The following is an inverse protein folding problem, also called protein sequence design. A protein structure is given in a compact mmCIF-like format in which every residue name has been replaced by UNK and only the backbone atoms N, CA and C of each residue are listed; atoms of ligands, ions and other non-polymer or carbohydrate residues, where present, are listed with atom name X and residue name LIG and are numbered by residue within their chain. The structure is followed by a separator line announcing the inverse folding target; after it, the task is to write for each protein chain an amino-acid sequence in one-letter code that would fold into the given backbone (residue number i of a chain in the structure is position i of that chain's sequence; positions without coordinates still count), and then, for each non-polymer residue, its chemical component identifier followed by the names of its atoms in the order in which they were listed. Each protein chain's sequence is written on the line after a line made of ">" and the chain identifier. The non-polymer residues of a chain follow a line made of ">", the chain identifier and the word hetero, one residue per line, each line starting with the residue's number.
data_IF_923951825616
#
_entry.id   IF_923951825616
#
_cell.length_a   1.000
_cell.length_b   1.000
_cell.length_c   1.000
_cell.angle_alpha   90.00
_cell.angle_beta   90.00
_cell.angle_gamma   90.00
#
_symmetry.space_group_name_H-M   'P 1'
#
loop_
_entity.id
_entity.type
_entity.pdbx_description
1 polymer ?
#
# COMPACT_ATOMS: atom_id res chain seq x y z
N UNK A 1 23.72 4.36 10.85
CA UNK A 1 22.52 4.46 9.71
C UNK A 1 21.99 5.13 10.09
N UNK A 2 21.30 6.06 9.25
CA UNK A 2 20.14 6.63 9.07
C UNK A 2 18.60 6.54 9.58
N UNK A 3 17.94 6.96 10.58
CA UNK A 3 16.64 6.25 10.54
C UNK A 3 15.93 5.90 9.44
N UNK A 4 15.47 4.90 9.36
CA UNK A 4 14.40 4.36 8.06
C UNK A 4 13.19 4.18 8.84
N UNK A 5 11.91 4.68 8.31
CA UNK A 5 10.48 4.45 8.84
C UNK A 5 9.90 3.69 7.74
N UNK A 6 9.47 2.63 7.83
CA UNK A 6 8.56 1.78 6.86
C UNK A 6 7.26 1.59 6.80
N UNK A 7 6.07 2.05 6.48
CA UNK A 7 4.75 2.63 6.21
C UNK A 7 4.25 1.56 5.24
N UNK A 8 2.97 1.14 5.11
CA UNK A 8 2.67 0.37 4.28
C UNK A 8 0.86 0.19 4.25
N UNK A 9 0.02 0.25 3.48
CA UNK A 9 -1.17 -0.37 3.16
C UNK A 9 -2.06 0.90 3.46
N UNK A 10 -1.58 2.29 2.86
CA UNK A 10 -2.51 3.55 3.83
C UNK A 10 -3.99 3.53 2.95
N UNK A 11 -4.38 2.65 1.86
CA UNK A 11 -5.38 2.50 1.67
C UNK A 11 -6.27 3.59 1.57
N UNK A 12 -5.97 5.24 0.88
CA UNK A 12 -6.78 6.13 0.85
C UNK A 12 -7.04 6.65 2.67
N UNK A 13 -6.21 6.19 3.21
CA UNK A 13 -6.36 7.05 5.17
C UNK A 13 -5.75 8.40 5.01
N UNK A 14 -6.12 9.34 4.20
CA UNK A 14 -5.23 10.37 4.39
C UNK A 14 -4.49 10.95 5.76
N UNK A 15 -5.33 11.30 6.52
CA UNK A 15 -5.80 11.69 7.35
C UNK A 15 -4.72 10.90 8.51
N UNK A 16 -5.16 9.96 8.67
CA UNK A 16 -3.94 8.75 9.43
C UNK A 16 -2.18 8.76 9.07
N UNK A 17 -2.56 8.84 7.43
CA UNK A 17 -0.95 9.04 6.87
C UNK A 17 -0.07 10.03 7.86
N UNK A 18 -0.51 11.40 7.27
CA UNK A 18 -0.28 12.71 7.91
C UNK A 18 -0.09 12.16 9.13
N UNK A 19 -1.00 12.12 10.22
CA UNK A 19 -0.99 12.06 11.80
C UNK A 19 0.22 11.26 11.98
N UNK A 20 0.41 9.97 11.06
CA UNK A 20 1.46 9.00 11.53
C UNK A 20 2.53 9.59 11.24
N UNK A 21 3.07 10.41 10.17
CA UNK A 21 4.08 11.39 9.61
C UNK A 21 4.56 12.38 10.87
N UNK A 22 3.39 13.13 11.77
CA UNK A 22 3.59 13.97 12.66
C UNK A 22 3.80 13.36 13.61
N UNK A 23 3.59 12.18 14.16
CA UNK A 23 3.76 11.31 15.60
C UNK A 23 5.14 10.53 15.26
N UNK A 24 5.34 10.30 13.89
CA UNK A 24 6.69 9.62 13.81
C UNK A 24 7.90 10.91 13.77
N UNK A 25 7.68 12.47 14.11
CA UNK A 25 8.36 13.54 13.67
C UNK A 25 9.69 13.16 12.30
N UNK A 26 8.79 12.93 11.31
CA UNK A 26 9.51 12.74 10.11
C UNK A 26 10.32 13.64 9.76
N UNK A 27 11.04 13.92 9.17
CA UNK A 27 12.22 14.83 8.74
C UNK A 27 12.99 14.31 7.54
N UNK A 28 12.36 14.76 6.30
CA UNK A 28 13.09 14.75 5.05
C UNK A 28 14.80 15.01 5.05
N UNK A 29 15.22 15.26 6.23
CA UNK A 29 16.62 15.61 6.09
C UNK A 29 17.52 14.86 6.43
N UNK A 30 16.76 13.90 7.77
CA UNK A 30 17.64 13.04 8.82
C UNK A 30 17.08 11.88 8.38
N UNK A 31 16.26 11.68 7.73
CA UNK A 31 15.34 10.31 7.86
C UNK A 31 15.20 9.67 6.38
N UNK A 32 15.04 8.58 6.36
CA UNK A 32 14.80 7.70 5.42
C UNK A 32 13.38 7.45 5.15
N UNK A 33 12.56 7.81 4.20
CA UNK A 33 11.04 6.87 4.46
C UNK A 33 10.57 6.04 3.02
N UNK A 34 10.77 4.90 3.41
CA UNK A 34 9.71 3.83 3.06
C UNK A 34 8.62 3.25 2.72
N UNK A 35 8.02 3.38 1.58
CA UNK A 35 6.32 3.30 1.44
C UNK A 35 6.36 2.16 0.59
N UNK A 36 5.66 1.24 1.31
CA UNK A 36 6.00 -0.21 0.58
C UNK A 36 4.37 -0.71 -0.13
N UNK A 37 3.62 0.33 -0.67
CA UNK A 37 2.79 -0.26 -1.58
C UNK A 37 1.33 -0.22 -0.67
N UNK A 38 0.13 0.09 -1.55
CA UNK A 38 -1.35 -0.02 -1.33
C UNK A 38 -1.48 1.42 -0.72
N UNK A 39 -1.50 1.94 -1.27
CA UNK A 39 -1.59 3.58 -1.37
C UNK A 39 -3.18 4.09 -1.49
N UNK A 40 -3.78 3.44 -2.26
CA UNK A 40 -5.44 3.93 -3.10
C UNK A 40 -6.26 2.33 -2.59
N UNK A 41 -7.30 2.57 -2.83
CA UNK A 41 -8.72 1.84 -2.89
C UNK A 41 -9.29 2.02 -1.26
N UNK A 42 -10.58 1.44 -1.22
CA UNK A 42 -11.23 1.38 -0.19
C UNK A 42 -11.64 2.48 0.85
N UNK A 43 -10.61 3.44 0.97
CA UNK A 43 -10.30 4.71 1.71
C UNK A 43 -10.89 5.85 0.80
N UNK A 44 -11.31 6.89 1.15
CA UNK A 44 -11.36 8.16 0.85
C UNK A 44 -11.21 9.04 0.33
N UNK A 45 -9.95 9.36 0.42
CA UNK A 45 -8.63 9.92 0.17
C UNK A 45 -7.58 9.37 -0.71
N UNK A 46 -7.79 8.44 -2.07
CA UNK A 46 -6.53 8.17 -2.43
C UNK A 46 -5.67 9.08 -3.59
N UNK A 47 -6.21 10.31 -4.04
CA UNK A 47 -5.93 11.05 -4.65
C UNK A 47 -4.97 12.06 -4.16
N UNK A 48 -5.74 12.04 -2.47
CA UNK A 48 -4.15 13.09 -1.66
C UNK A 48 -3.48 12.33 -1.43
N UNK A 49 -3.71 10.69 -1.05
CA UNK A 49 -2.41 10.14 -0.81
C UNK A 49 -1.55 9.91 -1.84
N UNK A 50 -1.80 9.77 -2.96
CA UNK A 50 -0.95 9.99 -4.08
C UNK A 50 -0.27 11.23 -4.63
N UNK A 51 -1.07 12.27 -3.75
CA UNK A 51 -0.18 13.42 -4.23
C UNK A 51 0.64 13.87 -3.11
N UNK A 52 0.37 13.27 -1.77
CA UNK A 52 1.50 12.96 -1.01
C UNK A 52 2.99 11.78 -1.12
N UNK A 53 2.03 11.09 -1.69
CA UNK A 53 3.27 9.97 -1.88
C UNK A 53 4.29 10.71 -2.82
N UNK A 54 3.84 11.12 -3.98
CA UNK A 54 4.63 12.30 -4.95
C UNK A 54 5.51 13.09 -4.32
N UNK A 55 5.14 14.39 -3.39
CA UNK A 55 5.58 14.77 -3.08
C UNK A 55 6.70 14.43 -1.87
N UNK A 56 6.78 13.40 -1.31
CA UNK A 56 7.75 12.58 -0.73
C UNK A 56 8.59 12.32 -1.18
N UNK A 57 8.37 11.40 -2.47
CA UNK A 57 8.84 10.91 -3.76
C UNK A 57 9.82 11.72 -4.29
N UNK A 58 9.97 13.12 -4.57
CA UNK A 58 10.36 14.16 -4.78
C UNK A 58 11.62 14.02 -3.89
N UNK A 59 10.95 14.44 -2.51
CA UNK A 59 12.03 14.56 -1.17
C UNK A 59 12.98 13.27 -1.24
N UNK A 60 12.78 12.53 -1.93
CA UNK A 60 13.62 11.35 -1.37
C UNK A 60 13.22 10.40 -0.87
N UNK A 61 11.97 9.68 -0.97
CA UNK A 61 10.96 9.07 -0.17
C UNK A 61 11.03 8.01 -1.28
N UNK A 62 11.53 6.20 -0.98
CA UNK A 62 11.54 5.13 -1.46
C UNK A 62 10.17 4.34 -1.60
N UNK A 63 9.49 4.40 -3.03
CA UNK A 63 8.35 4.13 -2.97
C UNK A 63 8.01 2.54 -3.74
N UNK A 64 7.12 1.75 -2.81
CA UNK A 64 7.66 0.79 -4.10
C UNK A 64 5.94 0.45 -4.52
N UNK A 65 5.61 -0.49 -5.21
CA UNK A 65 4.54 -0.57 -6.00
C UNK A 65 3.57 -1.56 -4.82
N UNK A 66 2.32 -1.28 -4.71
CA UNK A 66 1.44 -2.38 -4.22
C UNK A 66 0.67 -3.13 -5.23
N UNK A 67 -0.34 -3.93 -4.96
CA UNK A 67 -1.16 -4.73 -5.81
C UNK A 67 -2.47 -3.85 -6.24
N UNK A 68 -2.81 -3.27 -5.45
CA UNK A 68 -3.75 -2.40 -5.51
C UNK A 68 -3.42 -1.05 -6.96
N UNK A 69 -2.08 -0.40 -7.13
CA UNK A 69 -1.94 0.29 -7.85
C UNK A 69 -1.39 -0.65 -9.18
N UNK A 70 -0.66 -1.72 -8.95
CA UNK A 70 -0.67 -2.68 -10.22
C UNK A 70 -1.82 -3.05 -10.79
N UNK A 71 -3.24 -3.19 -9.95
CA UNK A 71 -4.67 -3.72 -10.40
C UNK A 71 -5.23 -2.51 -11.01
N UNK A 72 -4.79 -1.25 -10.86
CA UNK A 72 -5.41 0.30 -11.20
C UNK A 72 -4.58 0.64 -12.23
N UNK A 73 -3.76 0.36 -12.37
CA UNK A 73 -2.42 0.66 -14.12
C UNK A 73 -3.07 -0.47 -15.06
N UNK A 74 -3.38 -1.47 -14.43
CA UNK A 74 -4.16 -2.37 -15.57
C UNK A 74 -5.29 -2.33 -16.01
N UNK A 75 -6.34 -1.68 -15.12
CA UNK A 75 -7.64 -1.69 -15.09
C UNK A 75 -7.22 -0.15 -16.15
N UNK A 76 -6.88 0.94 -15.91
CA UNK A 76 -6.86 2.16 -16.81
C UNK A 76 -5.95 1.96 -18.38
N UNK A 77 -5.02 1.13 -18.27
CA UNK A 77 -3.74 1.12 -19.68
C UNK A 77 -4.65 -0.20 -20.52
N UNK A 78 -5.02 -1.14 -19.89
CA UNK A 78 -5.69 -2.49 -20.94
C UNK A 78 -6.52 -2.22 -22.42
N UNK A 79 -6.91 -1.23 -22.15
CA UNK A 79 -8.31 -0.78 -22.81
C UNK A 79 -9.61 -1.77 -22.54
N UNK A 80 -9.39 -2.69 -22.15
CA UNK A 80 -10.70 -3.28 -21.50
C UNK A 80 -11.45 -3.59 -20.43
N UNK A 81 -12.38 -3.74 -20.62
CA UNK A 81 -13.67 -3.64 -19.08
C UNK A 81 -13.61 -4.37 -18.45
N UNK A 82 -12.32 -5.95 -18.36
CA UNK A 82 -12.84 -6.44 -17.67
C UNK A 82 -11.95 -6.03 -16.16
N UNK A 83 -10.76 -6.11 -16.46
CA UNK A 83 -9.56 -5.33 -15.50
C UNK A 83 -10.56 -3.74 -14.70
N UNK A 84 -11.04 -2.83 -15.72
CA UNK A 84 -11.86 -2.14 -15.20
C UNK A 84 -12.68 -2.40 -14.20
N UNK A 85 -14.06 -3.02 -14.66
CA UNK A 85 -14.62 -3.88 -13.77
C UNK A 85 -14.20 -4.66 -12.47
N UNK A 86 -13.43 -5.53 -12.39
CA UNK A 86 -12.65 -6.04 -11.20
C UNK A 86 -12.19 -4.66 -10.48
N UNK A 87 -11.28 -3.87 -11.13
CA UNK A 87 -11.01 -2.88 -9.71
C UNK A 87 -11.49 -1.88 -9.34
N UNK A 88 -12.80 -1.43 -9.94
CA UNK A 88 -13.83 -0.45 -9.30
C UNK A 88 -15.39 -1.62 -8.51
N UNK A 89 -15.41 -2.67 -9.00
CA UNK A 89 -16.23 -3.39 -8.32
C UNK A 89 -16.09 -4.11 -7.42
N UNK A 90 -15.15 -5.07 -7.17
CA UNK A 90 -14.16 -5.65 -6.16
C UNK A 90 -12.98 -5.31 -5.46
N UNK A 91 -12.15 -4.06 -5.75
CA UNK A 91 -10.90 -4.07 -5.27
C UNK A 91 -11.15 -2.76 -4.09
N UNK A 92 -12.63 -1.82 -4.91
CA UNK A 92 -12.44 -0.98 -4.04
C UNK A 92 -12.08 0.60 -4.87
N UNK A 93 -11.79 0.28 -5.97
CA UNK A 93 -11.65 1.41 -7.07
C UNK A 93 -12.63 2.24 -7.52
N UNK A 94 -13.72 2.17 -6.62
CA UNK A 94 -15.19 3.44 -6.94
C UNK A 94 -14.48 3.83 -5.94
N UNK A 95 -14.24 4.01 -4.44
CA UNK A 95 -13.84 5.24 -3.96
C UNK A 95 -12.43 5.85 -4.17
N UNK A 96 -11.28 4.83 -4.86
CA UNK A 96 -10.55 5.77 -5.48
C UNK A 96 -11.22 7.22 -6.81
N UNK A 97 -12.24 6.37 -7.68
CA UNK A 97 -12.14 7.57 -8.87
C UNK A 97 -13.53 8.87 -8.02
N UNK A 98 -14.06 7.92 -6.63
CA UNK A 98 -14.54 9.19 -5.60
C UNK A 98 -13.57 10.43 -5.30
N UNK A 99 -12.50 9.99 -4.83
CA UNK A 99 -11.27 10.84 -4.78
C UNK A 99 -11.12 11.84 -5.59
N UNK A 100 -11.02 11.40 -7.07
CA UNK A 100 -11.18 12.38 -8.04
C UNK A 100 -12.34 13.01 -8.07
N UNK A 101 -13.32 13.00 -7.56
CA UNK A 101 -14.51 13.39 -7.88
C UNK A 101 -15.68 13.20 -8.82
N UNK A 102 -15.26 11.67 -9.15
CA UNK A 102 -16.54 10.88 -9.69
C UNK A 102 -16.98 10.05 -8.37
N UNK A 103 -18.65 10.01 -9.47
CA UNK A 103 -19.77 9.10 -8.58
C UNK A 103 -19.50 7.99 -8.96
N UNK A 104 -20.26 7.08 -8.51
CA UNK A 104 -20.67 5.80 -8.77
C UNK A 104 -21.21 5.60 -10.29
N UNK A 105 -22.79 6.68 -10.13
CA UNK A 105 -23.66 6.68 -11.34
C UNK A 105 -22.57 7.17 -12.39
N UNK A 106 -21.52 7.84 -12.68
CA UNK A 106 -20.71 8.02 -13.82
C UNK A 106 -20.38 6.94 -14.38
N UNK A 107 -20.28 6.34 -13.90
CA UNK A 107 -19.73 4.90 -14.50
C UNK A 107 -20.65 3.58 -14.50
N UNK A 108 -21.61 3.72 -13.87
CA UNK A 108 -22.28 2.65 -13.80
C UNK A 108 -23.09 1.92 -14.76
N UNK A 109 -22.95 2.59 -16.12
CA UNK A 109 -23.98 2.28 -17.02
C UNK A 109 -22.92 1.60 -18.23
N UNK A 110 -21.25 1.97 -17.96
CA UNK A 110 -20.51 1.30 -18.37
C UNK A 110 -19.86 -0.68 -17.61
N UNK A 111 -20.49 0.28 -16.79
CA UNK A 111 -20.36 -1.28 -16.01
C UNK A 111 -21.45 -2.73 -16.26
N UNK A 112 -22.55 -2.07 -16.23
CA UNK A 112 -23.74 -2.98 -16.46
C UNK A 112 -23.27 -3.38 -18.01
N UNK A 113 -22.99 -2.37 -19.21
CA UNK A 113 -22.83 -2.80 -20.57
C UNK A 113 -21.32 -3.54 -21.21
N UNK A 114 -20.55 -3.72 -20.23
CA UNK A 114 -19.17 -4.83 -20.00
C UNK A 114 -18.32 -3.59 -21.08
N UNK A 115 -18.76 -2.00 -20.36
CA UNK A 115 -17.57 -0.85 -21.23
C UNK A 115 -16.77 -0.12 -20.57
N UNK A 116 -15.81 0.17 -21.19
CA UNK A 116 -14.90 1.51 -20.61
C UNK A 116 -15.81 2.92 -20.79
N UNK A 117 -16.02 3.11 -19.53
CA UNK A 117 -16.05 4.76 -19.27
C UNK A 117 -15.49 6.07 -20.15
N UNK A 118 -16.48 6.74 -21.04
CA UNK A 118 -15.50 7.74 -21.99
C UNK A 118 -14.55 8.81 -21.29
N UNK A 119 -14.74 9.03 -19.83
CA UNK A 119 -14.14 9.64 -19.08
C UNK A 119 -12.40 9.24 -18.74
N UNK A 120 -12.42 8.47 -18.60
CA UNK A 120 -10.74 7.58 -18.38
C UNK A 120 -9.82 8.64 -19.08
N UNK A 121 -9.76 8.84 -20.31
CA UNK A 121 -9.16 9.49 -21.12
C UNK A 121 -8.98 11.41 -20.66
N UNK A 122 -10.01 11.81 -19.86
CA UNK A 122 -9.80 12.97 -19.91
C UNK A 122 -9.57 13.50 -18.70
N UNK A 123 -8.95 12.76 -18.02
CA UNK A 123 -8.76 13.12 -16.61
C UNK A 123 -6.92 13.17 -16.18
N UNK A 124 -6.48 14.63 -16.14
CA UNK A 124 -5.51 15.09 -16.41
C UNK A 124 -4.51 15.00 -15.12
N UNK A 125 -5.57 14.91 -13.65
CA UNK A 125 -4.70 14.44 -12.55
C UNK A 125 -4.55 12.28 -11.88
N UNK A 126 -5.82 11.89 -12.95
CA UNK A 126 -5.48 10.89 -12.65
C UNK A 126 -4.09 10.08 -13.54
N UNK A 127 -3.88 10.75 -15.00
CA UNK A 127 -3.24 10.17 -15.73
C UNK A 127 -1.69 10.71 -15.12
N UNK A 128 -1.63 11.79 -14.68
CA UNK A 128 -0.29 12.31 -13.67
C UNK A 128 0.33 10.95 -12.88
N UNK A 129 -0.95 10.49 -11.87
CA UNK A 129 -0.93 9.80 -10.73
C UNK A 129 -0.40 8.25 -11.72
N UNK A 130 -0.71 8.00 -12.37
CA UNK A 130 -0.53 6.76 -13.14
C UNK A 130 0.85 6.84 -14.03
N UNK A 131 1.17 7.83 -14.09
CA UNK A 131 2.80 7.81 -14.81
C UNK A 131 3.51 7.95 -13.30
N UNK A 132 3.10 8.70 -11.99
CA UNK A 132 3.67 8.61 -10.86
C UNK A 132 3.78 7.20 -10.73
N UNK A 133 2.84 6.13 -11.11
CA UNK A 133 2.90 4.66 -10.07
C UNK A 133 3.70 4.02 -10.90
N UNK A 134 3.70 4.26 -12.13
CA UNK A 134 4.92 3.38 -13.24
C UNK A 134 6.08 3.76 -12.68
N UNK A 135 6.54 4.30 -11.96
CA UNK A 135 8.21 4.85 -11.97
C UNK A 135 8.24 4.47 -10.20
N UNK A 136 7.12 3.34 -9.66
CA UNK A 136 7.85 2.92 -8.52
C UNK A 136 8.27 1.50 -8.47
N UNK A 137 8.96 1.67 -7.41
CA UNK A 137 10.26 -0.25 -7.26
C UNK A 137 8.93 -0.83 -6.81
N UNK A 138 9.85 -2.17 -7.18
CA UNK A 138 9.11 -3.53 -6.56
C UNK A 138 9.46 -4.16 -5.21
N UNK A 139 10.70 -4.01 -4.91
CA UNK A 139 11.46 -4.08 -3.54
C UNK A 139 12.71 -3.28 -3.22
N UNK A 140 12.79 -3.15 -2.16
CA UNK A 140 14.05 -2.47 -1.80
C UNK A 140 15.17 -3.46 -0.81
N UNK A 141 16.60 -3.76 -1.06
CA UNK A 141 17.40 -4.27 -0.81
C UNK A 141 18.59 -3.51 0.41
N UNK A 142 18.53 -3.78 1.41
CA UNK A 142 19.77 -3.08 2.06
C UNK A 142 21.04 -4.54 2.13
N UNK A 143 21.59 -4.56 3.12
CA UNK A 143 22.85 -5.31 3.65
C UNK A 143 21.89 -6.54 4.54
N UNK A 144 21.08 -5.87 5.42
CA UNK A 144 20.45 -6.24 6.73
C UNK A 144 18.95 -6.62 6.84
N UNK A 145 18.25 -6.21 5.55
CA UNK A 145 16.57 -6.06 5.32
C UNK A 145 16.14 -6.10 3.81
N UNK A 146 15.63 -6.25 3.69
CA UNK A 146 14.19 -6.43 2.45
C UNK A 146 13.32 -6.16 2.27
N UNK A 147 12.66 -4.83 1.94
CA UNK A 147 11.41 -4.32 1.93
C UNK A 147 10.77 -4.58 0.70
N UNK A 148 9.49 -5.05 1.20
CA UNK A 148 8.56 -5.18 -0.17
C UNK A 148 7.14 -5.22 -0.09
N UNK A 149 6.52 -5.25 -0.98
CA UNK A 149 4.92 -5.25 -0.46
C UNK A 149 4.45 -6.21 0.29
N UNK A 150 4.06 -7.47 -0.99
CA UNK A 150 3.97 -8.92 -0.51
C UNK A 150 5.03 -9.83 0.16
N UNK A 151 5.80 -9.91 -0.52
CA UNK A 151 7.24 -10.50 0.42
C UNK A 151 7.76 -11.15 -0.83
N UNK A 152 8.89 -12.14 -0.65
CA UNK A 152 9.87 -13.03 -1.32
C UNK A 152 9.22 -14.28 -1.86
N UNK A 153 9.70 -14.82 -2.59
CA UNK A 153 9.37 -16.21 -3.04
C UNK A 153 10.89 -16.67 -2.17
N UNK A 154 10.52 -17.75 -1.38
CA UNK A 154 11.53 -18.82 -0.33
C UNK A 154 12.19 -19.58 -1.83
N UNK A 155 13.85 -19.07 -0.93
CA UNK A 155 14.69 -19.82 -1.95
C UNK A 155 15.34 -19.32 -3.42
N UNK A 156 14.55 -18.36 -4.13
CA UNK A 156 14.64 -17.84 -5.17
C UNK A 156 15.26 -16.12 -5.11
N UNK A 157 16.31 -15.84 -6.01
CA UNK A 157 17.14 -14.96 -6.04
C UNK A 157 16.10 -13.65 -6.26
N UNK A 158 15.77 -12.38 -5.47
CA UNK A 158 15.17 -11.06 -6.12
C UNK A 158 15.58 -10.78 -7.32
N UNK A 159 16.59 -10.69 -7.85
CA UNK A 159 16.93 -10.79 -9.17
C UNK A 159 16.34 -11.60 -10.30
N UNK A 160 15.90 -12.87 -9.97
CA UNK A 160 15.23 -13.89 -10.70
C UNK A 160 14.14 -14.14 -10.41
N UNK A 161 12.90 -13.31 -9.18
CA UNK A 161 11.86 -13.45 -9.34
C UNK A 161 11.09 -12.72 -10.00
N UNK A 162 9.93 -13.09 -10.23
CA UNK A 162 9.19 -12.04 -11.29
C UNK A 162 8.11 -11.12 -10.42
N UNK A 163 8.43 -10.00 -10.89
CA UNK A 163 7.82 -8.41 -10.13
C UNK A 163 6.80 -8.73 -9.72
N UNK A 164 5.73 -9.83 -10.15
CA UNK A 164 3.81 -10.37 -10.07
C UNK A 164 4.03 -10.70 -8.66
N UNK A 165 5.39 -11.32 -8.16
CA UNK A 165 5.12 -12.52 -6.74
C UNK A 165 4.83 -11.12 -5.52
N UNK A 166 6.62 -10.26 -5.83
CA UNK A 166 6.59 -9.30 -4.81
C UNK A 166 5.00 -8.55 -4.47
N UNK A 167 4.20 -9.04 -5.47
CA UNK A 167 3.08 -7.93 -4.95
C UNK A 167 1.90 -8.92 -4.18
N UNK A 168 1.85 -10.16 -4.37
CA UNK A 168 0.97 -11.04 -4.43
C UNK A 168 0.89 -12.30 -3.14
N UNK A 169 2.82 -12.85 -3.21
CA UNK A 169 2.48 -13.83 -2.26
C UNK A 169 2.11 -13.62 -0.71
N UNK A 170 1.75 -14.73 -0.38
CA UNK A 170 1.89 -14.83 1.14
C UNK A 170 2.27 -16.10 1.97
N UNK A 171 1.45 -16.66 2.25
CA UNK A 171 1.11 -18.17 2.99
C UNK A 171 2.69 -18.60 2.74
N UNK A 172 3.08 -19.34 1.33
CA UNK A 172 4.22 -19.62 1.43
C UNK A 172 5.30 -18.64 1.15
N UNK A 173 5.39 -17.75 1.41
CA UNK A 173 6.69 -16.62 1.80
C UNK A 173 6.54 -16.86 3.48
N UNK A 174 4.94 -16.46 4.20
CA UNK A 174 4.77 -16.16 5.47
C UNK A 174 5.50 -17.72 6.42
N UNK A 175 5.54 -18.57 5.45
CA UNK A 175 5.94 -19.90 6.45
C UNK A 175 7.06 -20.41 5.65
N UNK A 176 7.62 -20.26 4.56
CA UNK A 176 8.64 -20.85 3.89
C UNK A 176 10.17 -20.35 4.24
N UNK A 177 10.03 -19.08 4.47
CA UNK A 177 11.25 -17.82 4.17
C UNK A 177 12.39 -18.01 5.35
N UNK A 178 13.90 -18.49 4.72
CA UNK A 178 14.52 -18.95 5.96
C UNK A 178 15.61 -18.31 5.62
N UNK A 179 15.35 -17.11 4.73
CA UNK A 179 16.76 -16.05 4.81
C UNK A 179 17.55 -15.66 5.73
N UNK A 180 18.65 -15.24 6.00
CA UNK A 180 19.30 -14.67 6.49
C UNK A 180 19.04 -12.78 7.02
N UNK A 181 18.51 -12.03 5.90
CA UNK A 181 18.06 -10.77 5.99
C UNK A 181 16.50 -10.56 6.58
N UNK A 182 16.27 -9.67 7.18
CA UNK A 182 15.04 -9.64 7.76
C UNK A 182 14.05 -9.19 6.66
N UNK A 183 12.70 -9.67 6.30
CA UNK A 183 12.13 -9.08 5.28
C UNK A 183 10.81 -8.38 5.92
N UNK A 184 10.57 -7.28 5.36
CA UNK A 184 9.56 -5.95 6.08
C UNK A 184 8.49 -5.35 4.97
N UNK A 185 7.09 -6.23 5.23
CA UNK A 185 6.52 -6.15 4.07
C UNK A 185 5.14 -6.07 4.59
N UNK A 186 4.01 -5.69 3.35
CA UNK A 186 2.43 -4.71 4.00
C UNK A 186 1.27 -6.22 3.53
N UNK A 187 0.26 -5.97 2.61
CA UNK A 187 -0.22 -6.31 2.10
C UNK A 187 -1.36 -7.45 2.80
N UNK A 188 -0.70 -8.59 3.66
CA UNK A 188 -1.41 -9.17 4.70
C UNK A 188 -0.98 -8.56 5.73
N UNK A 189 -2.67 -8.09 5.96
CA UNK A 189 -3.44 -7.80 7.72
C UNK A 189 -2.65 -8.40 8.83
N UNK A 190 -2.10 -7.66 9.61
CA UNK A 190 -1.24 -8.52 10.63
C UNK A 190 -2.58 -9.22 11.88
N UNK A 191 -3.91 -8.98 11.87
CA UNK A 191 -4.63 -9.88 12.43
C UNK A 191 -4.62 -11.39 11.89
N UNK A 192 -4.06 -11.68 10.76
CA UNK A 192 -4.55 -12.66 9.65
C UNK A 192 -3.12 -13.42 10.27
N UNK A 193 -1.93 -12.99 10.24
CA UNK A 193 -0.45 -13.26 10.46
C UNK A 193 -1.01 -13.64 11.89
N UNK A 194 -1.47 -13.02 12.88
CA UNK A 194 -1.16 -13.47 14.30
C UNK A 194 -2.87 -14.47 14.52
N UNK A 195 -3.84 -14.99 13.38
CA UNK A 195 -4.99 -15.81 13.88
C UNK A 195 -5.48 -15.02 14.92
N UNK A 196 -5.63 -13.63 14.90
CA UNK A 196 -6.56 -12.90 16.07
C UNK A 196 -7.58 -11.87 15.46
N UNK A 197 -9.00 -12.07 15.02
CA UNK A 197 -9.82 -11.04 14.91
C UNK A 197 -9.84 -9.43 15.18
N UNK A 198 -8.75 -9.50 16.50
CA UNK A 198 -8.75 -7.95 17.05
C UNK A 198 -7.21 -7.63 17.50
N UNK A 199 -6.07 -8.36 16.97
CA UNK A 199 -4.87 -7.94 17.21
C UNK A 199 -4.29 -7.42 15.40
N UNK A 200 -4.14 -5.93 15.68
CA UNK A 200 -3.64 -5.13 14.71
C UNK A 200 -1.93 -4.75 14.69
N UNK A 201 -1.63 -5.13 15.62
CA UNK A 201 -0.06 -5.17 16.16
C UNK A 201 0.52 -5.31 15.12
N UNK A 202 1.80 -4.86 15.09
CA UNK A 202 3.18 -5.10 13.71
C UNK A 202 3.55 -6.79 14.46
N UNK A 203 3.34 -7.42 13.12
CA UNK A 203 3.74 -8.76 13.02
C UNK A 203 5.08 -9.33 13.41
N UNK A 204 5.79 -9.84 14.47
CA UNK A 204 7.32 -10.35 14.27
C UNK A 204 7.21 -11.65 14.32
N UNK A 205 7.33 -12.79 12.98
CA UNK A 205 7.47 -13.36 12.51
C UNK A 205 8.86 -14.06 13.23
N UNK A 206 8.83 -15.62 13.77
CA UNK A 206 10.27 -16.43 13.98
C UNK A 206 11.37 -16.73 12.92
N UNK A 207 11.27 -16.24 11.84
CA UNK A 207 11.48 -16.39 10.73
C UNK A 207 12.33 -15.32 9.75
N UNK A 208 12.55 -14.51 10.51
CA UNK A 208 13.29 -12.85 10.10
C UNK A 208 11.86 -12.07 9.36
N UNK A 209 10.94 -12.25 9.37
CA UNK A 209 9.78 -11.50 8.74
C UNK A 209 9.26 -10.57 9.53
N UNK A 210 8.98 -9.35 9.02
CA UNK A 210 7.88 -8.31 9.84
C UNK A 210 7.05 -7.84 9.19
N UNK A 211 5.50 -8.41 9.62
CA UNK A 211 3.95 -7.80 8.94
C UNK A 211 4.02 -6.07 9.12
N UNK A 212 3.78 -5.40 8.73
CA UNK A 212 3.30 -4.34 9.16
C UNK A 212 1.92 -3.21 8.37
N UNK A 213 1.36 -4.23 8.12
CA UNK A 213 -0.47 -3.54 7.67
C UNK A 213 -1.00 -4.16 8.70
N UNK A 214 -1.51 -3.25 9.70
CA UNK A 214 -2.28 -2.96 10.48
C UNK A 214 -3.69 -3.07 10.09
N UNK A 215 -3.87 -3.12 8.57
CA UNK A 215 -5.30 -2.89 8.50
C UNK A 215 -6.58 -1.47 8.48
N UNK A 216 -5.77 -0.55 8.50
CA UNK A 216 -5.92 1.13 9.00
C UNK A 216 -7.28 0.87 8.11
N UNK A 217 -7.13 0.53 7.20
CA UNK A 217 -9.02 0.75 6.49
C UNK A 217 -9.86 -0.25 6.86
N UNK A 218 -9.71 -1.16 7.97
CA UNK A 218 -10.72 -1.94 8.18
C UNK A 218 -10.47 -1.64 9.81
N UNK A 219 -10.38 -0.52 10.03
CA UNK A 219 -10.87 0.20 11.35
C UNK A 219 -9.33 -0.47 12.43
N UNK A 220 -8.21 -1.07 12.14
CA UNK A 220 -7.60 -1.11 12.74
C UNK A 220 -6.47 -0.28 12.74
N UNK A 221 -5.00 -0.38 12.84
CA UNK A 221 -4.05 0.54 12.83
C UNK A 221 -3.09 0.98 11.29
N UNK A 222 -2.81 2.17 11.57
CA UNK A 222 -1.63 3.07 10.02
C UNK A 222 -0.41 2.47 11.31
N UNK A 223 0.90 1.97 10.87
CA UNK A 223 2.06 1.83 11.41
C UNK A 223 3.45 2.22 10.66
N UNK A 224 3.99 3.22 11.74
CA UNK A 224 5.64 3.13 10.89
C UNK A 224 6.50 2.46 11.79
N UNK A 225 7.01 1.41 11.18
CA UNK A 225 8.41 0.83 11.86
C UNK A 225 9.77 1.36 11.27
N UNK A 226 10.16 2.09 12.25
CA UNK A 226 11.39 2.46 12.37
C UNK A 226 12.59 1.01 12.24
N UNK A 227 13.46 1.74 11.12
CA UNK A 227 14.67 0.28 11.12
C UNK A 227 16.06 0.81 11.27
N UNK A 228 17.25 0.78 11.93
CA UNK A 228 17.05 -1.15 12.29
C UNK A 228 16.65 -0.76 13.85
N UNK A 229 16.19 -0.11 14.53
CA UNK A 229 15.86 0.07 15.85
C UNK A 229 14.45 -1.53 16.65
N UNK A 230 13.67 -1.29 15.28
CA UNK A 230 11.97 -1.98 15.45
C UNK A 230 11.31 -1.35 16.08
N UNK A 231 11.51 0.00 16.18
CA UNK A 231 10.42 0.95 17.23
C UNK A 231 9.11 0.88 15.91
N UNK A 232 8.03 1.02 16.80
CA UNK A 232 6.91 1.39 16.07
C UNK A 232 5.96 2.22 16.86
N UNK A 233 5.56 3.40 15.77
CA UNK A 233 4.83 4.12 15.76
C UNK A 233 3.48 3.69 15.74
N UNK A 234 2.26 4.15 15.78
CA UNK A 234 0.99 4.11 15.46
C UNK A 234 -0.18 4.84 15.64
N UNK A 235 -1.12 5.04 14.71
CA UNK A 235 -2.23 5.77 14.61
C UNK A 235 -3.08 4.62 14.57
N UNK A 236 -4.68 5.09 14.67
CA UNK A 236 -5.74 4.71 14.41
C UNK A 236 -7.31 5.76 14.71
N UNK A 237 -7.88 5.30 13.54
CA UNK A 237 -9.25 5.88 13.79
C UNK A 237 -9.94 6.51 15.30
N UNK A 238 -10.28 7.83 15.19
CA UNK A 238 -10.55 7.73 16.96
C UNK A 238 -12.47 7.37 16.21
N UNK A 239 -12.74 6.29 17.45
CA UNK A 239 -13.83 5.51 17.53
C UNK A 239 -14.96 7.02 17.90
N UNK A 240 -15.92 6.91 17.22
CA UNK A 240 -16.95 7.53 17.12
C UNK A 240 -17.70 7.50 18.87
N UNK A 241 -17.43 8.53 19.64
CA UNK A 241 -18.12 9.12 20.75
C UNK A 241 -19.32 8.65 20.48
N UNK A 242 -19.80 7.09 21.48
CA UNK A 242 -21.17 7.31 21.58
C UNK A 242 -21.67 8.27 22.45
N UNK A 243 -22.63 9.03 21.50
CA UNK A 243 -23.20 10.30 22.30
C UNK A 243 -24.22 9.52 23.15
N UNK A 244 -24.59 9.38 24.23
CA UNK A 244 -25.45 8.74 25.29
C UNK A 244 -26.33 10.01 25.17
#
# INVERSE_FOLDING_TARGET
>A
MDRILAISDIHGELELFEELLLQANYDTMQDQLFLLGDYIDRGPASCGVLNLVGELQAKGARVLLGNHEAIMLKACRSGHPKPWNHWVGLCGGDATLASYGYQLDDFKEAIENDTLPSFIQTLPKLEEHLQLIETFDTYIELEDAIFVHGGVVPGVALAETDPIQFLWIREEFHVGYQGEKTVIFGHTPTYRLHQSPTDYSVYFGENNIIGIDGGAVFGGKLHALEWPSRQIISVEKEKPTSVE
#
